data_IF_779987161625
#
_entry.id   IF_779987161625
#
_cell.length_a   1.000
_cell.length_b   1.000
_cell.length_c   1.000
_cell.angle_alpha   90.00
_cell.angle_beta   90.00
_cell.angle_gamma   90.00
#
_symmetry.space_group_name_H-M   'P 1'
#
loop_
_entity.id
_entity.type
_entity.pdbx_description
1 polymer ?
#
# COMPACT_ATOMS: atom_id res chain seq x y z
N UNK A 1 20.27 -0.83 -7.11
CA UNK A 1 19.93 0.60 -6.18
C UNK A 1 21.74 0.52 -5.24
N UNK A 2 21.55 2.18 -5.48
CA UNK A 2 22.98 2.13 -4.41
C UNK A 2 22.57 1.81 -2.98
N UNK A 3 23.15 0.39 -2.28
CA UNK A 3 23.22 -0.06 -1.00
C UNK A 3 24.03 1.27 -0.24
N UNK A 4 22.88 1.57 1.24
CA UNK A 4 23.37 2.46 2.34
C UNK A 4 24.59 2.18 2.77
N UNK A 5 24.71 0.78 3.05
CA UNK A 5 25.83 0.19 4.14
C UNK A 5 26.88 -0.20 3.12
N UNK A 6 27.03 -0.89 1.95
CA UNK A 6 28.36 -0.79 1.70
C UNK A 6 28.69 -0.07 0.16
N UNK A 7 27.83 1.37 -0.05
CA UNK A 7 28.54 2.04 -1.05
C UNK A 7 28.38 1.41 -2.83
N UNK A 8 28.07 -0.09 -2.62
CA UNK A 8 27.64 -0.97 -3.54
C UNK A 8 26.59 -1.13 -4.09
N UNK A 9 26.84 -1.69 -5.34
CA UNK A 9 25.16 -1.51 -6.06
C UNK A 9 24.81 -2.87 -5.72
N UNK A 10 23.42 -3.01 -5.20
CA UNK A 10 23.50 -4.42 -4.94
C UNK A 10 21.70 -4.45 -6.09
N UNK A 11 21.77 -5.91 -6.89
CA UNK A 11 19.94 -6.18 -7.07
C UNK A 11 18.96 -6.38 -6.28
N UNK A 12 18.34 -5.29 -6.13
CA UNK A 12 17.38 -5.06 -5.27
C UNK A 12 15.88 -5.18 -6.36
N UNK A 13 14.91 -5.59 -5.46
CA UNK A 13 13.51 -5.86 -5.58
C UNK A 13 12.86 -4.98 -5.46
N UNK A 14 11.64 -4.10 -6.00
CA UNK A 14 10.40 -3.67 -5.36
C UNK A 14 9.34 -4.40 -5.33
N UNK A 15 9.43 -4.87 -4.13
CA UNK A 15 7.84 -5.35 -3.58
C UNK A 15 6.78 -4.90 -3.14
N UNK A 16 5.84 -4.80 -3.82
CA UNK A 16 4.43 -3.90 -3.17
C UNK A 16 3.12 -4.66 -2.51
N UNK A 17 2.62 -4.70 -2.01
CA UNK A 17 1.50 -5.16 -1.40
C UNK A 17 0.72 -3.53 -1.60
N UNK A 18 -1.13 -4.31 -1.77
CA UNK A 18 -2.31 -3.73 -1.30
C UNK A 18 -3.00 -4.73 -0.11
N UNK A 19 -3.35 -3.86 1.06
CA UNK A 19 -3.83 -4.18 2.35
C UNK A 19 -5.55 -3.35 2.54
N UNK A 20 -6.14 -4.56 2.59
CA UNK A 20 -7.57 -4.60 2.74
C UNK A 20 -7.04 -3.59 4.51
N UNK A 21 -7.71 -2.99 4.49
CA UNK A 21 -8.04 -2.05 6.11
C UNK A 21 -8.61 -3.22 7.49
N UNK A 22 -9.55 -3.42 6.98
CA UNK A 22 -10.68 -3.79 8.18
C UNK A 22 -10.31 -5.17 8.45
N UNK A 23 -9.73 -5.73 7.05
CA UNK A 23 -9.15 -7.54 7.72
C UNK A 23 -7.62 -7.86 7.77
N UNK A 24 -6.79 -6.36 7.26
CA UNK A 24 -5.70 -6.92 6.90
C UNK A 24 -5.44 -8.10 5.76
N UNK A 25 -5.72 -7.85 5.26
CA UNK A 25 -5.33 -9.34 4.00
C UNK A 25 -4.87 -8.53 2.82
N UNK A 26 -3.60 -8.73 2.52
CA UNK A 26 -3.52 -8.84 1.65
C UNK A 26 -4.12 -8.83 -0.02
N UNK A 27 -4.74 -8.02 -0.66
CA UNK A 27 -5.75 -8.15 -1.78
C UNK A 27 -5.03 -7.83 -2.98
N UNK A 28 -4.12 -7.23 -3.27
CA UNK A 28 -2.86 -6.75 -4.11
C UNK A 28 -1.29 -6.77 -4.05
N UNK A 29 -0.80 -7.57 -5.13
CA UNK A 29 0.56 -7.47 -4.72
C UNK A 29 1.40 -7.41 -5.81
N UNK A 30 2.43 -6.75 -5.82
CA UNK A 30 3.07 -6.68 -7.30
C UNK A 30 4.88 -6.40 -7.26
N UNK A 31 5.64 -6.93 -8.08
CA UNK A 31 6.96 -7.00 -8.08
C UNK A 31 7.62 -6.12 -9.07
N UNK A 32 8.57 -5.62 -8.86
CA UNK A 32 9.75 -4.96 -9.71
C UNK A 32 11.04 -4.43 -9.60
N UNK A 33 11.40 -4.18 -10.16
CA UNK A 33 13.15 -3.61 -10.21
C UNK A 33 13.55 -1.96 -9.85
N UNK A 34 12.39 -1.51 -10.20
CA UNK A 34 12.04 0.01 -10.34
C UNK A 34 12.72 0.48 -9.21
N UNK A 35 13.58 1.67 -9.17
CA UNK A 35 14.46 2.45 -8.11
C UNK A 35 13.22 2.89 -6.92
N UNK A 36 12.27 3.33 -7.79
CA UNK A 36 11.00 4.40 -6.94
C UNK A 36 9.75 3.91 -6.89
N UNK A 37 8.78 3.81 -6.29
CA UNK A 37 7.68 3.74 -5.82
C UNK A 37 6.64 4.38 -6.43
N UNK A 38 6.74 5.29 -7.38
CA UNK A 38 5.74 6.31 -8.36
C UNK A 38 5.16 5.71 -9.41
N UNK A 39 5.95 4.63 -10.13
CA UNK A 39 4.99 3.97 -11.40
C UNK A 39 4.56 2.66 -10.64
N UNK A 40 4.66 2.14 -8.86
CA UNK A 40 4.10 0.69 -8.54
C UNK A 40 2.79 0.82 -8.31
N UNK A 41 2.05 2.35 -7.94
CA UNK A 41 0.51 1.89 -7.79
C UNK A 41 0.14 1.37 -8.76
N UNK A 42 -0.31 1.57 -9.73
CA UNK A 42 -1.44 0.99 -10.62
C UNK A 42 -1.12 -0.29 -10.88
N UNK A 43 0.48 -0.92 -11.71
CA UNK A 43 0.24 -2.95 -10.93
C UNK A 43 0.02 -3.49 -9.97
N UNK A 44 -0.15 -2.53 -8.81
CA UNK A 44 -0.53 -2.95 -7.51
C UNK A 44 -1.67 -2.70 -7.51
N UNK A 45 -2.45 -1.71 -7.77
CA UNK A 45 -3.86 -2.17 -8.19
C UNK A 45 -4.68 -2.97 -9.55
N UNK A 46 -3.94 -3.03 -10.03
CA UNK A 46 -4.37 -3.91 -11.27
C UNK A 46 -4.40 -5.04 -10.76
N UNK A 47 -3.86 -5.77 -10.14
CA UNK A 47 -3.43 -7.37 -9.16
C UNK A 47 -4.25 -6.97 -8.10
N UNK A 48 -5.23 -6.48 -7.99
CA UNK A 48 -6.56 -6.94 -6.96
C UNK A 48 -7.59 -7.78 -7.78
N UNK A 49 -8.21 -8.74 -7.54
CA UNK A 49 -8.73 -9.53 -8.12
C UNK A 49 -10.50 -8.96 -8.47
N UNK A 50 -10.70 -8.61 -9.45
CA UNK A 50 -12.26 -8.21 -9.63
C UNK A 50 -13.08 -8.63 -8.52
N UNK A 51 -13.26 -9.82 -8.28
CA UNK A 51 -14.45 -10.74 -7.29
C UNK A 51 -14.43 -9.30 -6.15
N UNK A 52 -13.18 -9.19 -5.62
CA UNK A 52 -12.87 -7.94 -4.22
C UNK A 52 -13.64 -6.83 -4.42
N UNK A 53 -13.92 -7.06 -5.89
CA UNK A 53 -14.65 -5.16 -5.87
C UNK A 53 -13.46 -4.02 -6.05
N UNK A 54 -13.82 -2.57 -6.27
CA UNK A 54 -13.01 -1.51 -6.27
C UNK A 54 -12.84 -1.08 -5.00
N UNK A 55 -11.92 -0.79 -4.82
CA UNK A 55 -11.78 0.58 -3.34
C UNK A 55 -12.47 1.12 -3.32
N UNK A 56 -13.08 2.08 -2.63
CA UNK A 56 -13.53 3.62 -2.24
C UNK A 56 -12.63 4.58 -2.39
N UNK A 57 -11.66 3.95 -1.68
CA UNK A 57 -10.39 4.98 -0.99
C UNK A 57 -8.93 4.14 -1.29
N UNK A 58 -8.30 4.74 -1.02
CA UNK A 58 -6.77 4.54 -0.93
C UNK A 58 -5.68 5.33 -0.30
N UNK A 59 -4.67 4.59 0.74
CA UNK A 59 -3.48 5.32 1.19
C UNK A 59 -2.29 5.23 0.93
N UNK A 60 -1.74 5.77 0.19
CA UNK A 60 -0.50 6.00 0.07
C UNK A 60 0.76 6.85 0.41
N UNK A 61 1.88 6.40 0.54
CA UNK A 61 3.05 6.94 0.97
C UNK A 61 3.15 7.65 -0.19
N UNK A 62 4.47 8.94 0.56
CA UNK A 62 4.91 9.90 -0.49
C UNK A 62 5.54 9.55 -2.00
N UNK A 63 6.00 8.59 -1.67
CA UNK A 63 6.99 7.67 -2.75
C UNK A 63 6.28 7.54 -4.35
N UNK A 64 4.99 7.27 -3.78
CA UNK A 64 3.99 7.08 -5.18
C UNK A 64 2.91 8.33 -5.65
N UNK A 65 3.29 9.86 -5.27
CA UNK A 65 2.77 10.78 -5.36
C UNK A 65 3.29 11.27 -6.52
N UNK A 66 2.53 11.22 -7.86
CA UNK A 66 2.64 12.12 -9.18
C UNK A 66 1.38 12.39 -9.73
N UNK A 67 0.95 13.09 -10.54
CA UNK A 67 -0.15 13.63 -11.23
C UNK A 67 -0.77 12.55 -11.47
N UNK A 68 -0.31 11.57 -12.28
CA UNK A 68 -0.52 10.47 -13.05
C UNK A 68 -1.38 9.08 -12.45
N UNK A 69 -0.37 9.11 -11.26
CA UNK A 69 -1.18 8.51 -10.06
C UNK A 69 -2.38 8.98 -9.88
N UNK A 70 -2.80 9.89 -9.50
CA UNK A 70 -3.66 10.83 -9.05
C UNK A 70 -5.06 10.77 -9.90
N UNK A 71 -4.64 10.97 -11.19
CA UNK A 71 -5.47 10.82 -12.35
C UNK A 71 -5.92 9.19 -12.52
N UNK A 72 -5.27 8.43 -12.89
CA UNK A 72 -5.35 6.75 -12.59
C UNK A 72 -6.51 6.47 -11.63
N UNK A 73 -6.12 6.92 -10.24
CA UNK A 73 -7.09 6.36 -9.13
C UNK A 73 -8.31 7.08 -9.28
N UNK A 74 -8.80 8.41 -10.00
CA UNK A 74 -9.92 9.08 -10.69
C UNK A 74 -10.26 8.61 -11.33
N UNK A 75 -10.20 8.63 -12.35
CA UNK A 75 -10.54 7.43 -13.73
C UNK A 75 -11.44 6.27 -12.72
N UNK A 76 -10.27 5.16 -11.91
CA UNK A 76 -11.14 4.02 -11.45
C UNK A 76 -12.02 4.47 -10.41
N UNK A 77 -12.28 5.94 -10.06
CA UNK A 77 -13.53 5.98 -9.00
C UNK A 77 -12.69 5.77 -7.47
N UNK A 78 -11.44 5.66 -7.68
CA UNK A 78 -10.70 5.44 -6.36
C UNK A 78 -10.60 6.68 -5.65
N UNK A 79 -10.60 7.32 -4.38
CA UNK A 79 -10.25 8.01 -4.01
C UNK A 79 -8.98 8.24 -3.05
N UNK A 80 -7.91 8.91 -3.60
CA UNK A 80 -6.49 8.31 -3.01
C UNK A 80 -6.12 9.51 -2.02
N UNK A 81 -5.45 9.43 -1.24
CA UNK A 81 -5.25 9.85 0.08
C UNK A 81 -3.40 9.22 0.37
N UNK A 82 -2.62 10.46 -0.96
CA UNK A 82 -1.40 10.28 -1.28
C UNK A 82 -0.15 11.16 -0.37
N UNK A 83 0.75 11.10 0.65
CA UNK A 83 1.52 12.11 1.32
C UNK A 83 2.33 12.77 0.31
N UNK A 84 2.05 14.23 0.44
CA UNK A 84 3.10 15.68 -0.61
C UNK A 84 3.89 15.37 0.21
N UNK A 85 4.55 15.06 1.28
CA UNK A 85 6.12 15.30 1.86
C UNK A 85 5.90 14.21 3.16
N UNK A 86 7.48 14.84 3.70
CA UNK A 86 7.51 14.08 5.04
C UNK A 86 7.13 15.26 6.18
N UNK A 87 6.38 14.75 6.64
CA UNK A 87 5.17 14.92 7.78
C UNK A 87 6.90 15.23 8.95
N UNK A 88 6.83 16.62 9.39
CA UNK A 88 8.00 16.80 10.77
C UNK A 88 7.78 15.51 11.84
N UNK A 89 8.54 15.17 12.10
CA UNK A 89 8.29 13.93 13.45
C UNK A 89 7.73 14.55 14.59
N UNK A 90 7.68 15.60 14.74
CA UNK A 90 7.16 16.28 15.85
C UNK A 90 7.02 17.83 15.15
N UNK A 91 5.77 18.03 14.85
CA UNK A 91 4.91 19.45 14.35
C UNK A 91 4.99 20.23 15.98
N UNK A 92 5.41 21.30 16.09
CA UNK A 92 5.17 22.54 16.83
C UNK A 92 3.95 22.35 18.09
N UNK A 93 3.80 22.75 19.00
CA UNK A 93 2.60 22.84 19.61
C UNK A 93 1.90 23.96 18.96
N UNK A 94 2.60 25.44 18.36
CA UNK A 94 1.74 26.14 17.52
C UNK A 94 1.13 25.72 16.25
N UNK A 95 1.96 24.67 16.07
CA UNK A 95 1.39 24.55 14.07
C UNK A 95 0.49 23.28 14.15
N UNK A 96 0.16 22.79 15.62
CA UNK A 96 -0.98 21.75 15.77
C UNK A 96 -2.10 23.02 15.92
N UNK A 97 -2.00 24.02 16.65
CA UNK A 97 -3.33 24.54 16.81
C UNK A 97 -3.59 25.64 16.00
N UNK A 98 -2.63 26.13 15.01
CA UNK A 98 -2.55 27.25 13.98
C UNK A 98 -3.44 26.97 12.76
N UNK A 99 -3.85 26.12 12.43
CA UNK A 99 -4.35 25.50 11.23
C UNK A 99 -6.05 26.34 11.12
N UNK A 100 -6.11 27.14 10.88
CA UNK A 100 -7.55 27.44 9.80
C UNK A 100 -7.56 27.06 8.61
N UNK A 101 -8.45 26.22 8.01
CA UNK A 101 -8.10 25.20 6.79
C UNK A 101 -8.70 25.98 6.47
N UNK A 102 -8.32 26.89 5.07
CA UNK A 102 -8.48 27.55 4.28
C UNK A 102 -8.79 26.79 3.08
N UNK A 103 -9.74 26.31 2.54
CA UNK A 103 -9.63 25.77 0.91
C UNK A 103 -8.90 26.43 -0.16
N UNK A 104 -8.00 25.41 -0.95
CA UNK A 104 -7.03 25.80 -1.98
C UNK A 104 -8.22 26.25 -2.81
N UNK A 105 -7.30 27.18 -4.03
CA UNK A 105 -8.07 27.75 -5.15
C UNK A 105 -7.95 26.70 -5.96
N UNK A 106 -9.27 26.95 -6.81
CA UNK A 106 -9.43 25.83 -8.12
C UNK A 106 -8.51 25.30 -8.69
N UNK A 107 -7.49 27.00 -8.92
CA UNK A 107 -6.47 26.63 -10.12
C UNK A 107 -5.04 25.74 -9.38
N UNK A 108 -5.38 25.67 -8.04
CA UNK A 108 -4.10 25.08 -6.85
C UNK A 108 -3.22 24.13 -7.98
N UNK A 109 -2.32 23.76 -7.23
CA UNK A 109 -1.26 22.70 -7.87
C UNK A 109 -2.07 21.18 -7.20
N UNK A 110 -2.05 20.05 -7.89
CA UNK A 110 -2.53 18.89 -7.46
C UNK A 110 -1.78 18.53 -6.00
N UNK A 111 -0.83 18.89 -5.63
CA UNK A 111 0.21 18.90 -4.62
C UNK A 111 -0.41 19.49 -3.09
N UNK A 112 -0.76 20.60 -3.84
CA UNK A 112 -1.49 22.07 -2.75
C UNK A 112 -2.80 21.31 -2.36
N UNK A 113 -3.62 20.74 -3.53
CA UNK A 113 -4.78 19.85 -3.46
C UNK A 113 -4.87 18.79 -2.29
N UNK A 114 -4.17 18.35 -2.41
CA UNK A 114 -3.87 16.94 -1.74
C UNK A 114 -3.23 16.91 -0.70
N UNK A 115 -2.43 17.73 -0.08
CA UNK A 115 -1.75 18.17 1.67
C UNK A 115 -2.98 19.02 1.89
N UNK A 116 -3.75 20.11 1.57
CA UNK A 116 -4.90 20.55 2.18
C UNK A 116 -6.26 19.11 2.67
N UNK A 117 -6.35 17.78 1.21
CA UNK A 117 -7.36 17.40 1.71
C UNK A 117 -6.58 16.27 2.78
N UNK A 118 -5.44 15.90 2.82
CA UNK A 118 -4.71 15.19 4.31
C UNK A 118 -5.12 16.18 5.30
N UNK A 119 -5.12 16.99 5.09
CA UNK A 119 -5.66 17.77 6.77
C UNK A 119 -6.71 17.99 7.35
N UNK A 120 -7.82 17.30 6.31
CA UNK A 120 -9.20 17.76 6.74
C UNK A 120 -8.99 16.23 7.90
N UNK A 121 -10.47 16.11 8.82
CA UNK A 121 -10.65 15.24 9.47
C UNK A 121 -11.11 14.00 9.19
N UNK A 122 -11.34 13.86 7.96
CA UNK A 122 -11.67 12.73 7.23
C UNK A 122 -10.19 12.27 6.04
N UNK A 123 -9.24 12.98 5.93
CA UNK A 123 -8.07 13.05 5.56
C UNK A 123 -7.40 12.66 6.70
N UNK A 124 -6.98 13.49 7.56
CA UNK A 124 -6.82 12.49 8.94
C UNK A 124 -6.56 11.20 9.44
N UNK A 125 -7.92 11.18 9.63
CA UNK A 125 -8.37 9.81 9.80
C UNK A 125 -8.12 8.53 9.08
N UNK A 126 -8.20 8.53 7.15
CA UNK A 126 -8.10 7.87 6.76
C UNK A 126 -6.51 7.34 6.21
N UNK A 127 -5.66 8.77 6.37
CA UNK A 127 -4.44 8.61 6.31
C UNK A 127 -3.57 7.98 7.38
N UNK A 128 -4.32 8.30 8.53
CA UNK A 128 -3.64 7.56 10.08
C UNK A 128 -3.34 6.14 9.98
N UNK A 129 -4.70 5.65 9.48
CA UNK A 129 -4.93 4.04 9.51
C UNK A 129 -4.10 3.42 8.54
N UNK A 130 -3.27 4.03 7.75
CA UNK A 130 -2.20 3.55 6.53
C UNK A 130 -0.90 2.82 7.98
N UNK A 131 -0.50 3.47 8.39
CA UNK A 131 0.76 3.17 9.51
C UNK A 131 -0.14 1.73 10.51
N UNK A 132 -1.45 1.78 10.48
CA UNK A 132 -1.96 0.70 11.29
C UNK A 132 -2.07 -0.41 10.55
N UNK A 133 -2.23 -0.17 8.73
CA UNK A 133 -2.77 -1.29 7.90
C UNK A 133 -1.40 -2.16 7.42
N UNK A 134 -0.34 -1.50 6.45
CA UNK A 134 0.61 -1.44 5.51
C UNK A 134 1.95 -2.08 6.98
N UNK A 135 2.31 -1.19 7.62
CA UNK A 135 3.40 -1.18 8.55
C UNK A 135 3.36 -2.53 9.34
N UNK A 136 2.17 -3.27 9.90
CA UNK A 136 2.17 -4.55 10.65
C UNK A 136 2.37 -5.82 9.71
N UNK A 137 1.26 -5.48 8.29
CA UNK A 137 1.41 -6.67 7.78
C UNK A 137 3.32 -6.72 7.07
N UNK A 138 3.62 -5.70 7.06
CA UNK A 138 5.45 -5.87 6.18
C UNK A 138 6.02 -6.29 7.76
N UNK A 139 5.61 -5.68 8.88
CA UNK A 139 6.46 -6.17 10.03
C UNK A 139 6.08 -7.73 10.40
N UNK A 140 5.10 -8.61 10.05
CA UNK A 140 4.77 -9.53 10.63
C UNK A 140 5.57 -10.65 9.47
N UNK A 141 5.59 -10.21 8.10
CA UNK A 141 6.38 -10.74 6.94
C UNK A 141 7.72 -11.10 7.04
N UNK A 142 8.27 -9.83 7.80
CA UNK A 142 10.00 -9.66 8.30
C UNK A 142 10.53 -10.59 9.52
N UNK A 143 9.07 -10.39 10.74
CA UNK A 143 9.73 -10.86 11.91
C UNK A 143 9.19 -12.09 12.33
N UNK A 144 7.50 -12.31 11.85
CA UNK A 144 7.23 -13.54 12.20
C UNK A 144 7.24 -14.85 11.30
N UNK A 145 7.00 -14.25 9.77
CA UNK A 145 7.66 -14.93 8.75
C UNK A 145 9.16 -15.42 8.12
N UNK A 146 9.95 -14.44 9.11
CA UNK A 146 11.23 -14.47 9.39
C UNK A 146 11.70 -13.97 7.01
N UNK A 147 11.01 -13.77 6.71
CA UNK A 147 11.39 -13.20 4.89
C UNK A 147 11.74 -11.28 5.45
N UNK A 148 12.91 -11.96 5.53
CA UNK A 148 13.82 -10.62 5.18
C UNK A 148 14.77 -10.22 3.97
N UNK A 149 14.45 -11.46 2.84
CA UNK A 149 15.25 -11.00 1.91
C UNK A 149 14.83 -12.20 0.68
N UNK A 150 15.01 -12.07 -0.70
CA UNK A 150 14.78 -12.73 -1.47
C UNK A 150 15.35 -13.51 -1.76
N UNK A 151 15.46 -15.64 -1.72
CA UNK A 151 16.12 -16.60 -2.03
C UNK A 151 16.18 -16.58 -3.73
N UNK A 152 15.43 -16.32 -3.93
CA UNK A 152 15.59 -16.56 -5.92
C UNK A 152 16.03 -15.32 -7.02
N UNK A 153 16.50 -15.17 -7.84
CA UNK A 153 17.03 -14.27 -8.57
C UNK A 153 16.18 -14.46 -10.14
N UNK A 154 15.91 -13.37 -10.50
CA UNK A 154 15.13 -12.98 -11.69
C UNK A 154 13.78 -12.58 -11.70
N UNK A 155 13.60 -11.69 -12.16
CA UNK A 155 11.94 -11.18 -11.83
C UNK A 155 11.28 -12.31 -11.52
N UNK A 156 11.27 -12.93 -12.80
CA UNK A 156 9.70 -13.68 -12.57
C UNK A 156 9.83 -14.72 -11.56
N UNK A 157 11.13 -15.47 -11.12
CA UNK A 157 11.13 -16.61 -9.75
C UNK A 157 10.84 -15.74 -8.98
N UNK A 158 11.31 -14.20 -8.70
CA UNK A 158 10.64 -13.23 -6.98
C UNK A 158 9.90 -13.09 -6.89
N UNK A 159 8.90 -12.53 -8.24
CA UNK A 159 7.38 -12.65 -8.09
C UNK A 159 6.35 -13.82 -7.60
N UNK A 160 7.01 -14.55 -8.24
CA UNK A 160 6.57 -16.21 -7.61
C UNK A 160 6.75 -16.63 -6.04
N UNK A 161 8.08 -16.01 -5.99
CA UNK A 161 8.86 -15.95 -4.20
C UNK A 161 7.69 -14.94 -3.52
N UNK A 162 7.59 -14.03 -3.56
CA UNK A 162 6.78 -13.11 -3.18
C UNK A 162 5.38 -13.73 -3.09
N UNK A 163 4.58 -13.58 -4.05
CA UNK A 163 3.53 -14.27 -4.25
C UNK A 163 3.28 -15.57 -2.96
N UNK A 164 4.09 -16.34 -3.08
CA UNK A 164 3.73 -17.26 -1.97
C UNK A 164 3.76 -16.85 -0.35
N UNK A 165 4.93 -15.80 -0.63
CA UNK A 165 5.26 -15.27 1.12
C UNK A 165 3.64 -14.42 0.97
N UNK A 166 3.31 -13.52 0.04
CA UNK A 166 1.96 -13.20 0.58
C UNK A 166 0.88 -14.16 0.68
N UNK A 167 0.86 -15.31 0.12
CA UNK A 167 -0.42 -16.24 0.18
C UNK A 167 0.07 -16.76 1.83
N UNK A 168 1.26 -16.93 2.11
CA UNK A 168 1.33 -17.68 3.42
C UNK A 168 0.71 -16.62 4.77
N UNK A 169 1.20 -15.24 4.52
CA UNK A 169 0.80 -14.35 5.18
C UNK A 169 -0.91 -14.55 5.57
N UNK A 170 -1.48 -14.16 4.64
CA UNK A 170 -3.01 -14.06 4.09
C UNK A 170 -3.50 -15.97 4.92
N UNK A 171 -3.22 -16.69 4.41
CA UNK A 171 -3.32 -18.07 5.01
C UNK A 171 -3.61 -17.90 6.89
N UNK A 172 -2.72 -16.96 7.09
CA UNK A 172 -2.21 -17.16 8.37
C UNK A 172 -3.37 -16.20 9.67
N UNK A 173 -3.60 -15.45 8.52
CA UNK A 173 -4.63 -14.15 8.71
C UNK A 173 -5.59 -14.53 8.76
N UNK A 174 -5.97 -15.30 7.49
CA UNK A 174 -7.66 -15.72 7.59
C UNK A 174 -7.92 -16.97 8.77
N UNK A 175 -6.70 -17.97 9.20
CA UNK A 175 -7.01 -18.64 10.59
C UNK A 175 -7.48 -18.06 11.67
N UNK A 176 -6.88 -16.61 12.00
CA UNK A 176 -7.14 -15.95 12.85
C UNK A 176 -7.65 -15.04 12.70
N UNK A 177 -8.44 -15.06 11.82
CA UNK A 177 -10.21 -13.95 11.83
C UNK A 177 -11.08 -14.89 11.59
N UNK A 178 -10.64 -16.47 11.24
CA UNK A 178 -11.79 -17.56 11.46
C UNK A 178 -11.93 -17.81 12.63
N UNK A 179 -10.98 -17.85 13.45
CA UNK A 179 -11.01 -18.45 15.27
C UNK A 179 -10.36 -20.11 15.32
N UNK A 180 -9.89 -20.42 13.46
CA UNK A 180 -9.29 -21.84 13.32
C UNK A 180 -10.35 -22.15 12.45
N UNK A 181 -11.76 -21.59 12.46
CA UNK A 181 -13.18 -22.30 11.78
C UNK A 181 -12.64 -22.07 10.26
N UNK A 182 -11.95 -22.69 9.14
CA UNK A 182 -12.05 -22.04 7.99
C UNK A 182 -13.58 -22.53 7.34
N UNK A 183 -14.04 -21.69 6.70
CA UNK A 183 -15.82 -21.99 6.23
C UNK A 183 -15.06 -23.58 5.11
N UNK A 184 -16.76 -24.44 4.90
CA UNK A 184 -16.22 -25.31 4.33
C UNK A 184 -16.42 -24.90 2.58
N UNK A 185 -15.05 -25.71 1.93
CA UNK A 185 -15.17 -25.18 0.56
C UNK A 185 -16.31 -25.41 -0.07
N UNK A 186 -16.74 -24.52 -0.78
CA UNK A 186 -18.33 -24.20 -1.69
C UNK A 186 -17.62 -24.89 -2.95
N UNK A 187 -17.03 -26.08 -3.48
CA UNK A 187 -16.91 -26.54 -4.94
C UNK A 187 -17.77 -26.36 -5.70
N UNK A 188 -17.53 -25.48 -6.19
CA UNK A 188 -19.49 -25.54 -7.47
C UNK A 188 -18.81 -26.43 -8.55
N UNK A 189 -19.49 -27.58 -8.41
CA UNK A 189 -19.13 -28.38 -9.45
C UNK A 189 -19.69 -27.63 -10.24
N UNK A 190 -18.22 -27.43 -11.25
CA UNK A 190 -18.34 -26.93 -12.75
C UNK A 190 -19.24 -27.81 -13.63
N UNK A 191 -20.30 -27.72 -14.14
CA UNK A 191 -20.62 -28.61 -15.04
C UNK A 191 -20.61 -29.10 -16.10
N UNK A 192 -19.93 -30.18 -16.52
CA UNK A 192 -19.76 -30.71 -17.84
C UNK A 192 -20.46 -29.91 -18.97
#
# INVERSE_FOLDING_TARGET
MKNSTNQGFDQHYNAQVAVDQDSLLIVGQSLSNHPNDQAEAQPTLEAIPPALGTPSSAALDNGYFSAANIEHFKALRIDPYIATGRDPHHPSWHERFAQSLTPPPEQASPKVKMAYKLQTEIGKAIYRLRKCTVEPVIGIIKETLAFRQFSLRGLSHVAGEWALVCLSFNLKRLHTLTNGQLPPLRISPTGC
#
